data_IF_348657436903
#
_entry.id   IF_348657436903
#
_cell.length_a   1.000
_cell.length_b   1.000
_cell.length_c   1.000
_cell.angle_alpha   90.00
_cell.angle_beta   90.00
_cell.angle_gamma   90.00
#
_symmetry.space_group_name_H-M   'P 1'
#
loop_
_entity.id
_entity.type
_entity.pdbx_description
1 polymer ?
#
# COMPACT_ATOMS: atom_id res chain seq x y z
N UNK A 1 3.09 29.86 -4.03
CA UNK A 1 3.30 29.71 -2.48
C UNK A 1 4.93 29.17 -2.12
N UNK A 2 5.64 29.69 -1.39
CA UNK A 2 6.91 28.93 -1.07
C UNK A 2 6.79 28.22 0.05
N UNK A 3 8.02 27.55 0.15
CA UNK A 3 7.96 25.84 1.18
C UNK A 3 7.76 26.45 2.56
N UNK A 4 8.49 28.01 2.64
CA UNK A 4 8.42 28.40 4.15
C UNK A 4 7.36 28.88 4.22
N UNK A 5 6.55 29.83 3.42
CA UNK A 5 4.54 29.37 3.84
C UNK A 5 3.90 28.69 3.71
N UNK A 6 4.58 27.33 3.13
CA UNK A 6 3.92 26.27 3.34
C UNK A 6 4.29 26.03 4.96
N UNK A 7 4.94 25.58 5.39
CA UNK A 7 5.85 25.34 6.73
C UNK A 7 4.90 26.22 7.67
N UNK A 8 4.67 27.81 7.90
CA UNK A 8 4.37 28.32 8.32
C UNK A 8 2.77 28.63 8.55
N UNK A 9 2.64 27.65 7.96
CA UNK A 9 1.11 27.33 7.81
C UNK A 9 0.87 25.87 8.66
N UNK A 10 1.54 24.84 8.26
CA UNK A 10 1.26 23.85 8.92
C UNK A 10 1.92 23.46 10.01
N UNK A 11 2.74 23.97 10.85
CA UNK A 11 3.62 23.72 11.76
C UNK A 11 3.46 24.54 12.62
N UNK A 12 2.78 23.91 14.14
CA UNK A 12 2.25 25.00 15.24
C UNK A 12 3.49 25.54 15.60
N UNK A 13 3.45 26.92 16.75
CA UNK A 13 4.62 27.62 17.42
C UNK A 13 4.34 29.21 16.99
N UNK A 14 4.97 29.37 17.99
CA UNK A 14 5.53 30.93 17.89
C UNK A 14 6.10 31.63 16.75
N UNK A 15 5.83 32.69 16.01
CA UNK A 15 6.90 33.26 14.83
C UNK A 15 8.10 34.00 15.46
N UNK A 16 9.20 33.77 15.06
CA UNK A 16 9.31 33.24 13.67
C UNK A 16 9.56 31.74 14.17
N UNK A 17 9.16 30.84 13.36
CA UNK A 17 9.81 29.35 13.48
C UNK A 17 11.03 29.36 13.21
N UNK A 18 12.09 28.64 14.08
CA UNK A 18 13.37 28.26 13.88
C UNK A 18 13.54 26.86 13.02
N UNK A 19 13.67 26.50 11.73
CA UNK A 19 14.02 25.95 10.78
C UNK A 19 14.74 26.11 9.64
N UNK A 20 15.81 24.73 9.17
CA UNK A 20 16.29 24.89 8.05
C UNK A 20 15.59 23.88 6.91
N UNK A 21 15.68 24.34 6.08
CA UNK A 21 15.35 23.62 5.03
C UNK A 21 16.19 22.94 4.43
N UNK A 22 16.25 21.50 4.44
CA UNK A 22 17.62 20.14 4.09
C UNK A 22 17.07 19.83 2.92
N UNK A 23 16.06 19.29 2.08
CA UNK A 23 15.70 19.14 1.14
C UNK A 23 14.84 19.30 0.63
N UNK A 24 13.79 19.98 -0.58
CA UNK A 24 12.89 19.52 -1.26
C UNK A 24 12.85 18.51 -2.20
N UNK A 25 11.96 17.87 -2.61
CA UNK A 25 11.99 17.45 -3.97
C UNK A 25 9.86 17.41 -4.14
N UNK A 26 9.55 17.45 -5.63
CA UNK A 26 8.40 17.25 -6.29
C UNK A 26 8.02 16.26 -6.35
N UNK A 27 6.81 15.27 -5.44
CA UNK A 27 6.26 14.12 -5.99
C UNK A 27 5.25 14.13 -6.90
N UNK A 28 5.10 13.48 -7.82
CA UNK A 28 4.30 13.24 -8.34
C UNK A 28 3.31 12.24 -8.10
N UNK A 29 2.22 12.25 -7.49
CA UNK A 29 1.34 11.25 -7.05
C UNK A 29 0.55 10.47 -8.17
N UNK A 30 1.30 8.71 -8.36
CA UNK A 30 0.47 8.18 -9.23
C UNK A 30 -0.24 6.87 -8.50
N UNK A 31 -1.20 6.30 -9.07
CA UNK A 31 -1.71 4.99 -8.81
C UNK A 31 -2.37 4.10 -9.54
N UNK A 32 -1.29 3.36 -9.80
CA UNK A 32 -1.29 2.46 -11.24
C UNK A 32 -0.43 1.34 -10.67
N UNK A 33 -0.92 0.17 -11.56
CA UNK A 33 -0.74 -1.21 -11.48
C UNK A 33 -0.65 -1.94 -13.24
N UNK A 34 0.35 -2.49 -13.58
CA UNK A 34 0.62 -3.25 -14.49
C UNK A 34 -0.43 -4.19 -14.58
N UNK A 35 -0.72 -4.44 -16.28
CA UNK A 35 -2.00 -5.47 -16.23
C UNK A 35 -1.37 -6.74 -15.94
N UNK A 36 -0.29 -7.25 -16.21
CA UNK A 36 0.06 -8.58 -15.71
C UNK A 36 1.68 -8.47 -15.67
N UNK A 37 2.21 -9.20 -13.75
CA UNK A 37 3.25 -8.98 -13.46
C UNK A 37 4.93 -10.27 -13.88
N UNK A 38 4.02 -10.88 -14.50
CA UNK A 38 5.41 -11.97 -15.50
C UNK A 38 4.62 -12.10 -16.99
N UNK A 39 5.95 -12.18 -17.99
CA UNK A 39 5.76 -12.79 -19.11
C UNK A 39 6.83 -13.47 -19.23
N UNK A 40 6.82 -14.68 -19.32
CA UNK A 40 7.81 -15.91 -20.04
C UNK A 40 8.80 -15.94 -18.76
N UNK A 41 10.08 -15.81 -18.75
CA UNK A 41 11.04 -15.59 -17.94
C UNK A 41 10.78 -14.24 -17.30
N UNK A 42 10.57 -13.03 -17.48
CA UNK A 42 10.06 -12.00 -16.83
C UNK A 42 9.40 -11.75 -15.81
N UNK A 43 9.81 -11.06 -14.71
CA UNK A 43 8.61 -10.58 -13.41
C UNK A 43 8.90 -9.45 -13.18
N UNK A 44 7.84 -8.91 -12.45
CA UNK A 44 8.15 -6.95 -11.91
C UNK A 44 7.30 -7.20 -10.34
N UNK A 45 8.31 -6.41 -9.65
CA UNK A 45 7.80 -6.43 -8.33
C UNK A 45 8.22 -4.34 -8.00
N UNK A 46 7.24 -4.40 -6.78
CA UNK A 46 7.40 -2.93 -6.13
C UNK A 46 7.06 -2.31 -7.23
N UNK A 47 7.30 -0.90 -7.33
CA UNK A 47 7.49 0.20 -8.09
C UNK A 47 7.76 -0.03 -9.74
N UNK A 48 8.15 -1.56 -10.47
CA UNK A 48 8.36 -1.86 -11.34
C UNK A 48 6.66 -2.00 -11.85
N UNK A 49 6.18 -2.76 -10.95
CA UNK A 49 4.43 -3.43 -11.46
C UNK A 49 3.84 -2.82 -10.69
N UNK A 50 3.86 -1.94 -9.42
CA UNK A 50 2.31 -1.23 -9.50
C UNK A 50 3.22 0.63 -8.81
N UNK A 51 2.63 1.70 -8.83
CA UNK A 51 2.75 2.63 -8.02
C UNK A 51 1.81 3.07 -7.57
N UNK A 52 2.60 3.75 -6.00
CA UNK A 52 0.90 4.12 -4.98
C UNK A 52 1.40 5.70 -4.57
N UNK A 53 0.20 6.13 -4.17
CA UNK A 53 0.10 6.72 -4.06
C UNK A 53 1.15 7.16 -2.41
N UNK A 54 1.96 8.10 -1.60
CA UNK A 54 2.26 8.17 -0.45
C UNK A 54 1.49 7.94 0.91
N UNK A 55 0.35 8.30 0.56
CA UNK A 55 -0.56 8.98 1.94
C UNK A 55 -0.41 7.87 3.17
N UNK A 56 -0.90 6.49 2.50
CA UNK A 56 -0.36 5.22 3.69
C UNK A 56 0.93 4.62 3.53
N UNK A 57 2.48 5.26 3.73
CA UNK A 57 3.29 4.55 3.08
C UNK A 57 3.10 3.09 2.94
N UNK A 58 2.24 2.59 2.17
CA UNK A 58 2.12 0.95 1.35
C UNK A 58 3.36 0.56 0.46
N UNK A 59 3.85 1.71 -0.19
CA UNK A 59 4.62 1.06 -1.35
C UNK A 59 6.13 0.79 -1.24
N UNK A 60 6.84 0.69 0.13
CA UNK A 60 7.78 -0.09 0.25
C UNK A 60 7.22 -1.34 1.17
N UNK A 61 6.21 -1.37 2.03
CA UNK A 61 5.66 -2.58 2.12
C UNK A 61 5.20 -3.63 1.26
N UNK A 62 4.20 -3.38 0.22
CA UNK A 62 3.64 -3.87 -0.66
C UNK A 62 5.13 -4.74 -1.74
N UNK A 63 6.10 -3.48 -1.98
CA UNK A 63 7.11 -4.10 -2.75
C UNK A 63 8.05 -5.03 -1.93
N UNK A 64 7.96 -5.29 -0.93
CA UNK A 64 8.85 -6.26 -0.13
C UNK A 64 7.98 -7.29 -0.20
N UNK A 65 6.81 -7.51 -0.18
CA UNK A 65 6.10 -8.25 -0.15
C UNK A 65 5.73 -9.04 -1.88
N UNK A 66 5.78 -8.23 -2.66
CA UNK A 66 5.63 -9.16 -3.70
C UNK A 66 7.22 -9.32 -3.88
N UNK A 67 8.04 -9.20 -3.54
CA UNK A 67 9.50 -9.47 -3.62
C UNK A 67 9.68 -11.01 -3.11
N UNK A 68 9.00 -11.06 -1.81
CA UNK A 68 8.65 -12.83 -1.10
C UNK A 68 7.81 -13.54 -2.03
N UNK A 69 7.07 -12.96 -2.68
CA UNK A 69 5.99 -14.10 -2.93
C UNK A 69 6.89 -14.77 -4.36
N UNK A 70 7.81 -13.80 -5.02
CA UNK A 70 8.44 -13.88 -6.46
C UNK A 70 9.27 -14.58 -5.99
N UNK A 71 10.28 -14.59 -4.58
CA UNK A 71 10.94 -15.11 -4.41
C UNK A 71 10.72 -16.91 -4.01
N UNK A 72 9.33 -17.25 -3.32
CA UNK A 72 8.88 -18.55 -3.74
C UNK A 72 8.37 -19.26 -4.45
N UNK A 73 8.60 -18.33 -5.91
CA UNK A 73 7.69 -18.93 -7.37
C UNK A 73 8.67 -19.11 -7.39
N UNK A 74 10.29 -18.56 -7.77
CA UNK A 74 11.37 -19.08 -8.22
C UNK A 74 12.14 -19.99 -7.81
N UNK A 75 11.98 -20.42 -5.94
CA UNK A 75 12.80 -21.54 -5.51
C UNK A 75 11.12 -22.98 -5.98
N UNK A 76 10.18 -22.73 -5.78
CA UNK A 76 9.18 -23.46 -6.91
C UNK A 76 9.78 -24.04 -8.15
N UNK A 77 9.97 -23.32 -8.63
CA UNK A 77 10.54 -23.52 -10.51
C UNK A 77 11.83 -24.07 -10.50
N UNK A 78 12.70 -23.67 -10.22
CA UNK A 78 14.24 -23.73 -9.74
C UNK A 78 14.62 -24.98 -8.90
N UNK A 79 14.51 -24.81 -7.83
CA UNK A 79 15.00 -25.75 -7.31
C UNK A 79 13.99 -27.04 -7.03
N UNK A 80 12.96 -26.93 -6.92
CA UNK A 80 11.67 -28.24 -6.95
C UNK A 80 11.07 -28.58 -8.43
N UNK A 81 11.87 -27.82 -9.75
CA UNK A 81 11.57 -28.19 -10.87
C UNK A 81 9.79 -28.34 -11.18
N UNK A 82 9.20 -27.39 -10.41
CA UNK A 82 7.75 -27.02 -10.81
C UNK A 82 7.57 -26.26 -11.85
N UNK A 83 6.32 -26.37 -13.08
CA UNK A 83 6.26 -25.38 -13.70
C UNK A 83 6.12 -24.07 -13.69
N UNK A 84 6.73 -23.56 -14.86
CA UNK A 84 7.20 -22.26 -15.20
C UNK A 84 5.59 -21.12 -14.70
N UNK A 85 4.68 -21.52 -14.90
CA UNK A 85 3.03 -21.08 -14.58
C UNK A 85 2.47 -20.71 -13.29
N UNK A 86 3.26 -21.01 -12.32
CA UNK A 86 3.76 -20.51 -11.16
C UNK A 86 4.01 -18.95 -10.84
N UNK A 87 4.43 -18.50 -11.81
CA UNK A 87 4.77 -17.20 -12.55
C UNK A 87 3.14 -16.31 -12.50
N UNK A 88 2.27 -16.94 -13.17
CA UNK A 88 0.63 -16.44 -13.30
C UNK A 88 0.34 -16.30 -12.25
N UNK A 89 0.05 -17.51 -11.45
CA UNK A 89 -0.21 -17.31 -9.80
C UNK A 89 0.12 -16.26 -9.03
N UNK A 90 1.35 -16.01 -9.08
CA UNK A 90 2.09 -14.82 -8.55
C UNK A 90 1.68 -13.79 -9.03
N UNK A 91 1.10 -13.67 -10.47
CA UNK A 91 1.06 -12.00 -11.24
C UNK A 91 -0.47 -11.91 -10.66
N UNK A 92 -1.27 -12.57 -10.44
CA UNK A 92 -2.82 -12.26 -10.33
C UNK A 92 -2.72 -12.40 -8.76
N UNK A 93 -2.37 -13.03 -8.04
CA UNK A 93 -2.50 -12.71 -6.67
C UNK A 93 -2.12 -11.70 -5.60
N UNK A 94 -0.99 -10.88 -6.69
CA UNK A 94 -0.33 -9.46 -6.16
C UNK A 94 -1.16 -8.12 -7.26
N UNK A 95 -1.55 -8.92 -7.92
CA UNK A 95 -2.16 -7.63 -8.83
C UNK A 95 -3.83 -7.62 -7.72
N UNK A 96 -4.21 -9.04 -7.73
CA UNK A 96 -5.53 -8.83 -6.86
C UNK A 96 -5.14 -8.23 -5.51
N UNK A 97 -3.98 -8.28 -4.57
CA UNK A 97 -4.01 -7.34 -3.84
C UNK A 97 -3.40 -6.03 -3.74
N UNK A 98 -3.41 -5.37 -5.08
CA UNK A 98 -3.25 -3.73 -5.19
C UNK A 98 -4.72 -4.16 -5.31
N UNK A 99 -5.06 -4.32 -6.22
CA UNK A 99 -7.20 -3.60 -6.09
C UNK A 99 -7.81 -3.34 -5.42
N UNK A 100 -7.76 -5.20 -4.35
CA UNK A 100 -8.33 -4.66 -3.04
C UNK A 100 -8.03 -4.46 -2.09
N UNK A 101 -6.78 -3.76 -1.52
CA UNK A 101 -5.74 -3.61 -0.82
C UNK A 101 -5.20 -2.36 -0.73
N UNK A 102 -4.20 -1.98 -1.72
CA UNK A 102 -3.46 -1.22 -2.15
C UNK A 102 -3.96 0.07 -2.59
N UNK A 103 -4.59 0.01 -3.69
CA UNK A 103 -5.39 0.84 -4.28
C UNK A 103 -6.60 1.70 -3.45
N UNK A 104 -8.04 1.06 -2.98
CA UNK A 104 -8.97 1.92 -2.33
C UNK A 104 -8.64 2.73 -1.36
N UNK A 105 -7.89 2.53 -0.01
CA UNK A 105 -7.83 2.87 0.80
C UNK A 105 -6.60 4.29 0.56
N UNK A 106 -5.94 3.72 0.18
CA UNK A 106 -4.98 5.41 -0.42
C UNK A 106 -5.44 6.62 -1.02
N UNK A 107 -6.22 5.78 -2.18
CA UNK A 107 -7.14 7.12 -2.99
C UNK A 107 -8.32 7.56 -2.38
N UNK A 108 -8.78 6.69 -1.25
CA UNK A 108 -10.01 7.72 -0.58
C UNK A 108 -9.10 8.38 0.63
N UNK A 109 -7.65 8.10 1.16
CA UNK A 109 -7.41 9.25 2.06
C UNK A 109 -7.17 10.18 1.21
N UNK A 110 -6.62 10.24 -0.34
CA UNK A 110 -6.20 11.64 -1.21
C UNK A 110 -7.40 12.39 -0.94
N UNK A 111 -8.66 11.69 -1.40
CA UNK A 111 -9.83 12.04 -1.44
C UNK A 111 -10.27 12.91 0.00
N UNK A 112 -9.97 12.26 0.81
CA UNK A 112 -10.20 13.24 2.15
C UNK A 112 -9.13 14.36 2.33
N UNK A 113 -8.15 14.09 2.21
CA UNK A 113 -7.00 15.76 2.41
C UNK A 113 -7.26 16.40 1.06
N UNK A 114 -7.91 16.23 0.47
CA UNK A 114 -8.70 17.15 -0.64
C UNK A 114 -10.03 17.57 -0.37
N UNK A 115 -10.48 17.03 0.81
CA UNK A 115 -12.15 18.09 1.01
C UNK A 115 -12.00 19.21 2.22
N UNK A 116 -12.91 19.76 2.38
CA UNK A 116 -12.60 20.30 3.19
C UNK A 116 -12.60 19.78 4.63
N UNK A 117 -11.98 20.93 5.40
CA UNK A 117 -11.78 20.71 6.91
C UNK A 117 -13.01 20.79 7.99
N UNK A 118 -13.71 21.89 7.27
CA UNK A 118 -15.07 22.31 8.08
C UNK A 118 -15.89 20.82 7.86
N UNK A 119 -15.86 20.10 6.97
CA UNK A 119 -16.76 19.29 6.47
C UNK A 119 -16.34 17.57 7.06
N UNK A 120 -14.88 17.58 8.23
CA UNK A 120 -14.43 16.36 8.05
C UNK A 120 -15.04 15.32 8.86
N UNK A 121 -16.18 16.31 9.62
CA UNK A 121 -17.07 15.33 10.52
C UNK A 121 -18.13 14.40 9.88
N UNK A 122 -17.83 14.88 8.93
CA UNK A 122 -19.04 13.92 8.33
C UNK A 122 -18.69 12.74 7.40
N UNK A 123 -17.53 12.93 7.23
CA UNK A 123 -16.71 11.82 6.74
C UNK A 123 -16.53 10.16 7.17
N UNK A 124 -16.93 9.03 6.66
CA UNK A 124 -17.15 8.23 7.39
C UNK A 124 -15.96 6.97 8.30
N UNK A 125 -14.93 7.21 7.48
CA UNK A 125 -13.80 7.20 8.62
C UNK A 125 -13.76 7.69 9.77
N UNK A 126 -13.60 9.10 9.58
CA UNK A 126 -13.67 10.04 10.98
C UNK A 126 -14.54 9.52 12.06
N UNK A 127 -15.97 9.18 11.74
CA UNK A 127 -17.10 8.74 12.82
C UNK A 127 -16.38 7.48 12.72
N UNK A 128 -16.07 6.62 12.10
CA UNK A 128 -15.97 5.09 12.68
C UNK A 128 -14.43 5.25 13.67
N UNK A 129 -13.71 5.94 13.24
CA UNK A 129 -12.43 6.56 14.49
C UNK A 129 -12.99 6.82 15.65
N UNK A 130 -13.67 7.88 15.60
CA UNK A 130 -14.40 8.25 16.94
C UNK A 130 -15.16 7.87 17.93
N UNK A 131 -16.15 6.57 17.11
CA UNK A 131 -16.42 5.75 17.98
C UNK A 131 -15.60 4.50 17.88
N UNK A 132 -14.17 4.38 17.53
CA UNK A 132 -13.54 3.00 17.59
C UNK A 132 -12.76 3.16 18.62
N UNK A 133 -12.75 4.62 19.30
CA UNK A 133 -11.81 5.11 20.29
C UNK A 133 -12.39 4.47 21.68
N UNK A 134 -13.53 4.14 21.88
CA UNK A 134 -14.07 3.43 23.39
C UNK A 134 -14.36 1.75 22.77
N UNK A 135 -13.74 1.63 21.67
CA UNK A 135 -14.03 0.01 21.35
C UNK A 135 -13.53 -1.14 22.27
N UNK A 136 -13.96 -2.08 22.08
CA UNK A 136 -13.16 -3.06 22.92
C UNK A 136 -12.07 -3.67 21.73
N UNK A 137 -10.74 -4.14 22.25
CA UNK A 137 -9.44 -4.28 21.43
C UNK A 137 -9.46 -5.34 20.47
N UNK A 138 -10.59 -6.18 20.64
CA UNK A 138 -11.11 -7.41 19.91
C UNK A 138 -11.53 -7.58 18.72
N UNK A 139 -12.05 -6.20 18.68
CA UNK A 139 -13.18 -5.81 17.78
C UNK A 139 -12.90 -5.12 16.86
N UNK A 140 -11.61 -3.90 17.00
CA UNK A 140 -10.30 -3.56 16.17
C UNK A 140 -9.40 -5.22 15.19
N UNK A 141 -8.97 -5.57 16.13
CA UNK A 141 -8.07 -7.01 15.72
C UNK A 141 -8.69 -7.97 14.58
N UNK A 142 -10.27 -7.72 14.81
CA UNK A 142 -11.10 -8.29 13.62
C UNK A 142 -10.95 -7.95 12.60
N UNK A 143 -11.27 -6.54 12.23
CA UNK A 143 -11.02 -5.78 11.46
C UNK A 143 -9.93 -5.32 10.72
N UNK A 144 -8.76 -5.47 11.26
CA UNK A 144 -7.26 -5.67 10.53
C UNK A 144 -7.40 -6.85 9.84
N UNK A 145 -7.76 -8.20 10.52
CA UNK A 145 -7.39 -9.52 10.37
C UNK A 145 -7.02 -9.61 8.56
N UNK A 146 -7.81 -9.30 7.67
CA UNK A 146 -7.83 -9.50 6.11
C UNK A 146 -6.70 -9.13 5.50
N UNK A 147 -5.63 -8.27 6.36
CA UNK A 147 -4.61 -7.50 5.96
C UNK A 147 -3.18 -8.65 6.15
N UNK A 148 -3.64 -9.58 7.38
CA UNK A 148 -2.64 -10.33 7.79
C UNK A 148 -2.78 -12.06 6.73
N UNK A 149 -4.28 -12.30 6.59
CA UNK A 149 -4.72 -13.27 5.74
C UNK A 149 -4.92 -13.53 4.17
N UNK A 150 -5.30 -12.39 3.75
CA UNK A 150 -5.02 -11.90 2.29
C UNK A 150 -4.33 -11.40 1.75
N UNK A 151 -3.11 -10.17 2.46
CA UNK A 151 -2.21 -9.97 1.99
C UNK A 151 -1.04 -10.27 1.16
N UNK A 152 -0.56 -11.27 2.37
CA UNK A 152 0.36 -12.27 1.86
C UNK A 152 0.07 -13.41 1.01
N UNK A 153 0.67 -13.75 -0.05
CA UNK A 153 0.87 -14.77 -0.93
C UNK A 153 1.41 -15.30 -0.63
N UNK A 154 0.51 -16.91 0.08
CA UNK A 154 1.46 -17.68 0.17
C UNK A 154 1.13 -18.78 -0.76
N UNK A 155 2.60 -19.05 -1.72
CA UNK A 155 2.06 -19.69 -3.05
C UNK A 155 2.96 -21.39 -2.55
N UNK A 156 3.45 -21.44 -1.32
CA UNK A 156 3.48 -22.99 -1.37
C UNK A 156 2.63 -23.82 -1.19
N UNK A 157 1.68 -22.99 -0.27
CA UNK A 157 -0.19 -23.65 0.34
C UNK A 157 -1.08 -23.68 -1.02
N UNK A 158 -0.69 -22.89 -2.25
CA UNK A 158 -1.38 -22.98 -3.69
C UNK A 158 -1.01 -23.81 -4.32
N UNK A 159 0.20 -24.71 -3.93
CA UNK A 159 0.95 -25.41 -4.90
C UNK A 159 1.10 -26.86 -4.04
N UNK A 160 0.81 -27.51 -2.81
CA UNK A 160 0.71 -28.36 -2.44
C UNK A 160 -0.70 -29.61 -2.63
N UNK A 161 -1.43 -28.97 -3.09
CA UNK A 161 -2.49 -29.69 -3.52
C UNK A 161 -2.19 -30.14 -5.06
N UNK A 162 -1.61 -29.76 -5.61
CA UNK A 162 -1.47 -30.43 -7.22
C UNK A 162 -0.58 -31.49 -7.41
#
# INVERSE_FOLDING_TARGET
MSIEELLLKAVPGPRPLPFKVIRTSLYRVHQLCASIFNRGRCALAGDAAHLNNPMEAMGLTTGLIDSEGLADALELIIHERKPMNILETYSDDRQTVFRTFVDPTPTQNKLRCASDAGTAKEDWLIRLMAKMENAPRGLVAQGTQPFFTSWTTNLRQAFEHH
#
